data_IF_709803234184
#
_entry.id   IF_709803234184
#
_cell.length_a   1.000
_cell.length_b   1.000
_cell.length_c   1.000
_cell.angle_alpha   90.00
_cell.angle_beta   90.00
_cell.angle_gamma   90.00
#
_symmetry.space_group_name_H-M   'P 1'
#
loop_
_entity.id
_entity.type
_entity.pdbx_description
1 polymer ?
#
# COMPACT_ATOMS: atom_id res chain seq x y z
N UNK A 1 -9.89 -1.08 -0.72
CA UNK A 1 -9.68 -2.03 -1.06
C UNK A 1 -8.60 -2.21 -1.07
N UNK A 2 -7.91 -3.75 -0.37
CA UNK A 2 -6.53 -4.26 -0.01
C UNK A 2 -6.56 -5.95 -1.32
N UNK A 3 -5.54 -6.07 -1.70
CA UNK A 3 -5.12 -7.39 -2.64
C UNK A 3 -3.84 -7.75 -2.09
N UNK A 4 -3.70 -9.01 -1.85
CA UNK A 4 -2.11 -9.71 -1.83
C UNK A 4 -2.43 -11.18 -2.76
N UNK A 5 -1.39 -11.38 -3.22
CA UNK A 5 -0.70 -12.41 -3.96
C UNK A 5 0.55 -12.58 -3.75
N UNK A 6 0.47 -14.03 -4.30
CA UNK A 6 1.57 -14.99 -4.46
C UNK A 6 1.36 -15.84 -6.00
N UNK A 7 2.26 -15.44 -6.62
CA UNK A 7 2.87 -16.60 -7.47
C UNK A 7 3.05 -18.32 -7.15
N UNK A 8 2.34 -19.01 -7.25
CA UNK A 8 2.41 -20.64 -7.32
C UNK A 8 4.09 -21.14 -7.05
N UNK A 9 4.67 -20.68 -8.44
CA UNK A 9 6.44 -20.35 -7.45
C UNK A 9 6.79 -20.22 -6.46
N UNK A 10 6.32 -19.01 -5.55
CA UNK A 10 6.72 -18.22 -4.65
C UNK A 10 8.04 -16.82 -5.37
N UNK A 11 8.35 -17.05 -6.37
CA UNK A 11 9.14 -16.23 -7.38
C UNK A 11 8.59 -14.64 -7.05
N UNK A 12 7.26 -14.30 -6.57
CA UNK A 12 7.08 -12.95 -6.59
C UNK A 12 5.71 -12.51 -5.58
N UNK A 13 5.99 -11.95 -4.41
CA UNK A 13 4.88 -11.82 -3.63
C UNK A 13 4.45 -9.95 -4.18
N UNK A 14 2.76 -9.81 -4.38
CA UNK A 14 2.66 -8.69 -4.83
C UNK A 14 1.13 -8.30 -3.77
N UNK A 15 1.36 -6.76 -3.49
CA UNK A 15 0.38 -6.19 -2.83
C UNK A 15 -0.11 -4.97 -3.70
N UNK A 16 -1.40 -4.92 -3.76
CA UNK A 16 -2.38 -3.44 -4.00
C UNK A 16 -2.61 -3.27 -2.80
N UNK A 17 -2.74 -2.00 -2.54
CA UNK A 17 -3.44 -1.03 -1.66
C UNK A 17 -4.67 -0.05 -2.51
N UNK A 18 -5.87 -0.19 -2.83
CA UNK A 18 -6.49 0.65 -3.62
C UNK A 18 -7.47 1.32 -2.98
N UNK A 19 -7.94 2.95 -2.92
CA UNK A 19 -8.60 3.28 -2.82
C UNK A 19 -9.52 4.17 -3.67
N UNK A 20 -11.21 3.83 -3.54
CA UNK A 20 -11.82 3.98 -4.44
C UNK A 20 -13.44 5.00 -4.48
N UNK A 21 -13.20 6.19 -5.55
CA UNK A 21 -13.58 7.48 -5.38
C UNK A 21 -15.49 6.50 -4.94
N UNK A 22 -16.11 6.69 -3.96
CA UNK A 22 -17.38 6.43 -3.79
C UNK A 22 -17.81 5.50 -3.07
N UNK A 23 -19.16 5.13 -2.80
CA UNK A 23 -19.74 4.23 -2.29
C UNK A 23 -20.40 3.46 -2.54
N UNK A 24 -20.90 1.75 -2.43
CA UNK A 24 -21.62 1.18 -2.66
C UNK A 24 -21.19 0.11 -3.58
N UNK A 25 -22.24 -0.34 -4.79
CA UNK A 25 -21.91 -1.47 -5.61
C UNK A 25 -21.02 -1.28 -6.80
N UNK A 26 -20.88 0.78 -6.87
CA UNK A 26 -19.85 0.55 -7.94
C UNK A 26 -18.62 0.09 -7.16
N UNK A 27 -18.16 0.86 -5.68
CA UNK A 27 -16.93 0.48 -4.87
C UNK A 27 -16.71 -1.57 -5.27
N UNK A 28 -17.64 -1.97 -5.17
CA UNK A 28 -18.30 -3.51 -5.28
C UNK A 28 -17.54 -3.92 -6.86
N UNK A 29 -18.33 -2.93 -7.69
CA UNK A 29 -17.77 -3.40 -8.87
C UNK A 29 -16.41 -3.39 -9.44
N UNK A 30 -15.53 -1.85 -9.22
CA UNK A 30 -14.21 -1.80 -9.24
C UNK A 30 -13.30 -2.63 -8.45
N UNK A 31 -14.16 -3.19 -7.35
CA UNK A 31 -12.80 -4.01 -6.44
C UNK A 31 -12.76 -5.54 -7.34
N UNK A 32 -14.30 -5.61 -8.26
CA UNK A 32 -13.92 -7.17 -8.43
C UNK A 32 -13.38 -7.17 -9.76
N UNK A 33 -13.27 -6.25 -10.84
CA UNK A 33 -12.30 -5.82 -11.76
C UNK A 33 -10.67 -6.00 -11.47
N UNK A 34 -10.72 -5.07 -10.48
CA UNK A 34 -8.99 -5.20 -9.75
C UNK A 34 -8.90 -6.16 -9.42
N UNK A 35 -9.37 -6.94 -8.85
CA UNK A 35 -9.22 -8.35 -8.39
C UNK A 35 -9.16 -9.01 -9.37
N UNK A 36 -9.56 -9.18 -10.39
CA UNK A 36 -9.67 -10.73 -11.48
C UNK A 36 -8.52 -10.14 -12.52
N UNK A 37 -8.41 -8.72 -12.80
CA UNK A 37 -6.77 -8.15 -13.26
C UNK A 37 -5.62 -8.71 -12.66
N UNK A 38 -5.66 -8.03 -11.51
CA UNK A 38 -4.46 -8.31 -10.34
C UNK A 38 -4.12 -10.00 -10.48
N UNK A 39 -5.12 -10.68 -10.31
CA UNK A 39 -5.16 -12.15 -10.50
C UNK A 39 -4.36 -12.82 -11.82
N UNK A 40 -5.12 -11.91 -12.95
CA UNK A 40 -4.24 -12.83 -14.41
C UNK A 40 -3.17 -12.01 -14.49
N UNK A 41 -2.52 -10.98 -13.91
CA UNK A 41 -1.41 -10.09 -14.05
C UNK A 41 -0.21 -11.50 -12.83
N UNK A 42 -0.42 -12.18 -12.03
CA UNK A 42 0.09 -12.26 -11.29
C UNK A 42 1.51 -12.86 -11.64
N UNK A 43 1.86 -13.15 -13.13
CA UNK A 43 3.23 -13.61 -13.57
C UNK A 43 3.65 -12.91 -14.40
N UNK A 44 3.21 -11.52 -14.44
CA UNK A 44 3.42 -10.39 -14.73
C UNK A 44 4.77 -9.77 -14.47
N UNK A 45 5.84 -9.01 -15.27
CA UNK A 45 7.26 -8.95 -13.92
C UNK A 45 7.37 -7.35 -13.93
N UNK A 46 6.89 -6.41 -14.66
CA UNK A 46 6.98 -4.79 -14.64
C UNK A 46 5.62 -5.10 -13.94
N UNK A 47 5.93 -3.69 -12.91
CA UNK A 47 4.30 -3.63 -12.21
C UNK A 47 4.08 -2.01 -12.89
N UNK A 48 4.66 -1.31 -13.80
CA UNK A 48 4.22 -0.70 -14.73
C UNK A 48 3.01 -1.06 -15.78
N UNK A 49 3.20 -2.29 -16.73
CA UNK A 49 2.55 -3.19 -17.21
C UNK A 49 1.03 -3.69 -16.54
N UNK A 50 1.23 -3.88 -15.28
CA UNK A 50 0.34 -4.41 -14.05
C UNK A 50 -0.40 -2.90 -14.09
N UNK A 51 0.09 -1.96 -13.51
CA UNK A 51 -0.36 -0.72 -13.30
C UNK A 51 -1.48 -0.12 -14.64
N UNK A 52 -1.11 -0.23 -16.03
CA UNK A 52 -1.76 -0.20 -17.30
C UNK A 52 -2.71 -1.09 -17.40
N UNK A 53 -2.20 -2.38 -17.41
CA UNK A 53 -3.59 -3.05 -17.10
C UNK A 53 -5.20 -2.84 -16.37
N UNK A 54 -4.38 -2.81 -14.92
CA UNK A 54 -5.62 -1.97 -14.55
C UNK A 54 -5.92 -1.03 -14.54
N UNK A 55 -5.61 -0.31 -15.31
CA UNK A 55 -6.12 1.48 -16.07
C UNK A 55 -7.11 0.59 -16.88
N UNK A 56 -6.37 0.25 -17.85
CA UNK A 56 -7.45 -0.40 -18.77
C UNK A 56 -8.29 -0.88 -18.46
N UNK A 57 -8.21 -1.93 -17.90
CA UNK A 57 -9.63 -2.62 -17.19
C UNK A 57 -10.54 -1.56 -16.58
N UNK A 58 -10.39 -1.17 -15.97
CA UNK A 58 -11.64 -0.18 -15.27
C UNK A 58 -11.87 0.88 -16.10
N UNK A 59 -11.22 2.01 -17.50
CA UNK A 59 -12.08 2.26 -18.47
C UNK A 59 -12.58 1.06 -19.11
N UNK A 60 -12.63 0.09 -19.23
CA UNK A 60 -13.05 -1.01 -20.13
C UNK A 60 -14.25 -1.20 -19.32
N UNK A 61 -14.14 -1.62 -18.03
CA UNK A 61 -15.91 -1.48 -17.05
C UNK A 61 -16.69 -0.68 -17.08
N UNK A 62 -16.95 0.62 -17.83
CA UNK A 62 -17.74 1.57 -17.88
C UNK A 62 -18.03 2.28 -16.25
N UNK A 63 -17.37 1.84 -15.53
CA UNK A 63 -18.21 2.05 -14.17
C UNK A 63 -17.75 3.65 -13.69
N UNK A 64 -16.91 4.17 -14.22
CA UNK A 64 -16.51 5.70 -14.20
C UNK A 64 -15.75 5.89 -13.15
N UNK A 65 -15.17 5.46 -12.71
CA UNK A 65 -14.82 5.14 -11.28
C UNK A 65 -13.45 5.71 -11.01
N UNK A 66 -12.85 6.77 -10.85
CA UNK A 66 -11.24 7.30 -10.33
C UNK A 66 -11.15 6.43 -8.84
N UNK A 67 -9.92 5.69 -9.34
CA UNK A 67 -9.03 5.05 -7.99
C UNK A 67 -7.62 5.14 -7.78
N UNK A 68 -7.29 5.65 -6.78
CA UNK A 68 -5.78 5.62 -6.60
C UNK A 68 -5.42 4.16 -6.22
N UNK A 69 -4.12 4.13 -6.12
CA UNK A 69 -3.69 2.58 -6.02
C UNK A 69 -2.28 2.76 -5.47
N UNK A 70 -1.83 2.27 -5.04
CA UNK A 70 -0.31 1.62 -4.84
C UNK A 70 0.03 0.00 -5.03
N UNK A 71 0.90 -0.20 -5.62
CA UNK A 71 0.98 -1.57 -6.22
C UNK A 71 2.48 -1.62 -5.79
N UNK A 72 2.92 -3.07 -5.07
CA UNK A 72 3.91 -3.08 -4.12
C UNK A 72 4.46 -4.58 -4.69
N UNK A 73 5.63 -4.86 -5.45
CA UNK A 73 6.55 -6.56 -5.72
C UNK A 73 7.88 -6.78 -5.07
N UNK A 74 7.50 -7.79 -4.45
CA UNK A 74 9.08 -8.43 -3.51
C UNK A 74 9.05 -9.53 -4.15
N UNK A 75 10.40 -9.54 -4.85
CA UNK A 75 10.83 -10.87 -5.40
C UNK A 75 12.17 -11.49 -4.43
N UNK A 76 11.89 -12.03 -3.50
CA UNK A 76 12.68 -12.72 -2.95
C UNK A 76 14.41 -13.29 -3.57
N UNK A 77 14.51 -13.79 -4.31
CA UNK A 77 15.83 -13.91 -4.97
C UNK A 77 16.47 -12.72 -4.98
N UNK A 78 15.74 -11.89 -5.26
CA UNK A 78 16.46 -11.23 -5.41
C UNK A 78 16.60 -9.78 -4.78
N UNK A 79 16.12 -9.91 -3.15
CA UNK A 79 16.01 -9.25 -2.32
C UNK A 79 15.43 -7.83 -2.75
N UNK A 80 14.59 -7.57 -3.43
CA UNK A 80 13.95 -6.49 -4.06
C UNK A 80 12.69 -6.21 -4.23
N UNK A 81 12.56 -5.08 -3.45
CA UNK A 81 11.01 -4.46 -3.88
C UNK A 81 10.98 -3.37 -4.63
N UNK A 82 9.80 -3.64 -5.56
CA UNK A 82 9.21 -2.77 -6.81
C UNK A 82 8.10 -1.79 -6.12
N UNK A 83 7.78 -0.97 -6.01
CA UNK A 83 6.69 0.19 -5.65
C UNK A 83 6.34 1.07 -7.18
N UNK A 84 5.15 1.33 -6.99
CA UNK A 84 4.48 1.56 -8.23
C UNK A 84 3.19 2.41 -7.70
N UNK A 85 2.81 3.86 -8.11
CA UNK A 85 1.65 4.17 -7.63
C UNK A 85 0.61 5.43 -8.22
N UNK A 86 -0.88 5.21 -8.57
CA UNK A 86 -1.44 5.43 -9.24
C UNK A 86 -2.18 6.59 -8.40
N UNK A 87 -2.12 7.70 -8.38
CA UNK A 87 -2.17 8.98 -7.64
C UNK A 87 -2.28 8.49 -5.81
N UNK A 88 -1.83 7.88 -5.55
CA UNK A 88 -2.08 7.01 -4.46
C UNK A 88 -0.63 7.55 -3.13
N UNK A 89 -1.10 8.04 -2.12
CA UNK A 89 -0.21 8.72 -1.05
C UNK A 89 1.01 7.53 -1.03
N UNK A 90 2.08 8.29 -1.12
CA UNK A 90 3.90 7.35 -0.97
C UNK A 90 3.66 6.83 0.58
N UNK A 91 3.94 5.57 0.85
CA UNK A 91 4.08 5.10 1.67
C UNK A 91 5.30 5.25 2.39
N UNK A 92 5.98 4.21 3.50
CA UNK A 92 7.12 4.00 3.85
C UNK A 92 7.98 2.97 3.96
N UNK A 93 9.15 2.63 4.20
CA UNK A 93 9.61 1.45 4.37
C UNK A 93 10.89 1.52 5.67
N UNK A 94 10.73 0.80 6.56
CA UNK A 94 11.05 0.67 7.75
C UNK A 94 12.41 -0.17 7.58
N UNK A 95 13.63 0.42 7.61
CA UNK A 95 14.54 -0.47 7.67
C UNK A 95 15.11 -1.00 8.64
N UNK A 96 15.67 -1.92 9.01
CA UNK A 96 16.20 -2.71 9.64
C UNK A 96 17.57 -3.01 10.43
N UNK A 97 17.84 -2.27 9.84
CA UNK A 97 19.32 -1.84 10.26
C UNK A 97 20.65 -2.77 9.67
N UNK A 98 21.48 -2.90 9.38
CA UNK A 98 22.77 -3.89 9.23
C UNK A 98 23.83 -3.28 8.81
N UNK A 99 24.81 -4.03 9.08
CA UNK A 99 26.27 -3.55 8.78
C UNK A 99 26.69 -1.83 9.23
N UNK A 100 25.93 -1.55 10.15
CA UNK A 100 26.21 0.14 10.82
C UNK A 100 25.62 0.80 10.54
N UNK A 101 24.25 0.37 9.53
CA UNK A 101 23.15 1.53 9.41
C UNK A 101 22.38 1.46 10.45
N UNK A 102 21.55 2.41 10.87
CA UNK A 102 20.87 2.73 11.65
C UNK A 102 19.27 2.43 11.47
N UNK A 103 18.56 1.94 12.23
CA UNK A 103 17.11 1.96 12.12
C UNK A 103 15.81 2.88 11.87
N UNK A 104 15.41 2.85 10.83
CA UNK A 104 14.63 4.10 10.61
C UNK A 104 13.45 3.49 9.55
N UNK A 105 13.02 5.01 9.72
CA UNK A 105 11.57 4.70 8.76
C UNK A 105 11.85 5.52 7.38
N UNK A 106 11.86 5.66 6.19
CA UNK A 106 12.03 6.27 4.91
C UNK A 106 10.99 6.62 4.23
N UNK A 107 10.62 7.73 3.80
CA UNK A 107 9.40 7.73 2.50
C UNK A 107 9.78 6.86 1.11
N UNK A 108 9.02 6.16 1.32
CA UNK A 108 8.80 6.10 -0.28
C UNK A 108 8.41 6.26 -1.31
N UNK A 109 9.57 7.24 -2.26
CA UNK A 109 9.09 7.82 -3.12
C UNK A 109 9.41 7.08 -4.49
N UNK A 110 8.85 7.91 -6.20
CA UNK A 110 9.40 7.26 -6.88
C UNK A 110 10.90 8.31 -7.53
N UNK A 111 11.46 7.00 -7.91
CA UNK A 111 12.98 7.26 -8.06
C UNK A 111 12.80 7.18 -10.01
N UNK A 112 11.78 6.25 -10.31
CA UNK A 112 12.34 5.97 -11.77
C UNK A 112 10.60 6.63 -12.58
N UNK A 113 11.26 7.94 -12.60
CA UNK A 113 9.81 8.60 -13.34
C UNK A 113 9.48 9.04 -14.65
N UNK A 114 8.35 8.72 -15.46
CA UNK A 114 8.16 8.98 -16.45
C UNK A 114 7.71 10.28 -17.03
N UNK A 115 8.67 10.69 -18.41
CA UNK A 115 9.27 12.01 -18.60
C UNK A 115 8.37 12.30 -19.73
N UNK A 116 7.68 11.61 -19.90
CA UNK A 116 6.43 12.13 -21.70
C UNK A 116 5.49 11.96 -21.29
N UNK A 117 4.27 12.83 -20.89
CA UNK A 117 3.08 12.60 -20.76
C UNK A 117 2.77 12.77 -19.98
N UNK A 118 0.97 12.34 -19.53
CA UNK A 118 0.17 12.12 -18.16
C UNK A 118 1.23 11.27 -17.39
N UNK A 119 0.92 11.40 -16.01
CA UNK A 119 2.10 10.24 -15.48
C UNK A 119 1.31 10.06 -13.97
N UNK A 120 1.62 9.14 -13.53
CA UNK A 120 1.02 8.19 -12.29
C UNK A 120 -0.36 8.91 -11.53
N UNK A 121 -0.90 9.55 -12.58
CA UNK A 121 -2.61 9.47 -12.65
C UNK A 121 -3.35 8.70 -11.72
N UNK A 122 -4.41 8.76 -11.32
CA UNK A 122 -5.12 7.68 -10.71
C UNK A 122 -5.96 6.89 -11.77
N UNK A 123 -6.29 5.64 -11.43
CA UNK A 123 -7.06 4.42 -12.10
C UNK A 123 -8.16 4.84 -12.99
N UNK A 124 -8.28 5.27 -14.36
CA UNK A 124 -10.04 5.42 -14.80
C UNK A 124 -10.18 6.24 -14.74
N UNK A 125 -9.37 6.79 -15.04
CA UNK A 125 -9.37 8.75 -15.82
C UNK A 125 -9.44 8.71 -17.15
N UNK A 126 -9.53 7.92 -18.39
CA UNK A 126 -9.20 7.84 -19.57
C UNK A 126 -8.23 8.90 -19.99
N UNK A 127 -7.22 8.63 -19.63
CA UNK A 127 -6.33 9.12 -19.78
C UNK A 127 -5.33 9.13 -20.42
N UNK A 128 -4.94 7.53 -19.68
CA UNK A 128 -4.43 6.42 -20.66
C UNK A 128 -2.43 6.78 -19.65
N UNK A 129 -2.63 7.32 -18.76
CA UNK A 129 -1.36 7.65 -17.74
C UNK A 129 -0.43 6.35 -17.93
N UNK A 130 1.14 6.99 -17.98
CA UNK A 130 2.21 5.76 -17.73
C UNK A 130 2.71 5.85 -16.40
N UNK A 131 2.97 5.06 -15.76
CA UNK A 131 3.45 4.43 -14.63
C UNK A 131 4.65 4.60 -14.31
N UNK A 132 5.37 5.25 -13.40
CA UNK A 132 7.06 5.29 -12.35
C UNK A 132 6.93 4.76 -11.41
N UNK A 133 8.09 4.11 -11.49
CA UNK A 133 8.24 2.91 -9.85
C UNK A 133 9.49 3.54 -9.29
N UNK A 134 9.59 2.88 -8.34
CA UNK A 134 10.90 2.79 -7.63
C UNK A 134 11.34 1.06 -7.18
N UNK A 135 12.54 0.93 -7.42
CA UNK A 135 13.08 -0.09 -6.88
C UNK A 135 14.26 -0.28 -6.36
N UNK A 136 14.30 -0.84 -5.14
CA UNK A 136 15.09 -0.59 -3.76
C UNK A 136 15.57 -2.54 -3.47
N UNK A 137 16.16 -2.29 -2.75
CA UNK A 137 16.89 -3.64 -2.03
C UNK A 137 16.16 -3.46 -0.76
N UNK A 138 15.53 -4.38 -0.29
CA UNK A 138 14.61 -4.68 0.56
C UNK A 138 14.87 -6.25 1.32
N UNK A 139 15.28 -6.31 2.65
CA UNK A 139 16.04 -7.68 3.06
C UNK A 139 15.08 -7.52 4.29
N UNK A 140 15.44 -9.05 5.18
CA UNK A 140 14.23 -9.43 5.93
C UNK A 140 14.42 -8.68 7.60
N UNK A 141 13.53 -8.22 7.85
CA UNK A 141 13.18 -7.64 9.27
C UNK A 141 12.51 -5.73 8.90
N UNK A 142 13.16 -5.80 6.87
CA UNK A 142 12.64 -4.15 6.35
C UNK A 142 11.10 -4.82 6.47
N UNK A 143 10.24 -3.55 7.02
CA UNK A 143 8.88 -3.41 7.04
C UNK A 143 8.21 -2.23 5.95
N UNK A 144 6.86 -2.61 5.95
CA UNK A 144 6.47 -1.51 4.38
C UNK A 144 5.15 -1.09 5.22
N UNK A 145 4.79 0.22 5.62
CA UNK A 145 3.69 0.55 5.25
C UNK A 145 2.86 1.16 4.69
N UNK A 146 2.16 1.22 3.87
CA UNK A 146 1.10 1.82 2.89
C UNK A 146 -0.67 2.28 3.47
N UNK A 147 -0.36 3.84 3.53
CA UNK A 147 -2.11 4.30 3.81
C UNK A 147 -2.61 5.01 3.00
N UNK A 148 -4.18 5.05 2.80
CA UNK A 148 -5.08 5.69 2.02
C UNK A 148 -4.79 7.07 2.94
N UNK A 149 -5.47 8.25 1.52
CA UNK A 149 -5.87 9.43 2.07
C UNK A 149 -6.51 9.53 3.14
N UNK A 150 -7.83 8.95 3.55
CA UNK A 150 -8.40 8.71 4.68
C UNK A 150 -7.64 8.44 6.02
N UNK A 151 -6.17 8.28 5.92
CA UNK A 151 -5.55 8.33 7.20
C UNK A 151 -5.02 9.42 7.43
N UNK A 152 -4.18 10.08 5.88
CA UNK A 152 -3.42 11.42 6.36
C UNK A 152 -4.60 12.55 6.40
N UNK A 153 -5.53 12.22 5.93
CA UNK A 153 -6.47 13.61 5.75
C UNK A 153 -7.44 13.49 7.39
N UNK A 154 -7.43 12.93 8.09
CA UNK A 154 -8.19 12.49 9.23
C UNK A 154 -7.87 13.71 9.99
N UNK A 155 -9.32 14.09 10.40
CA UNK A 155 -9.40 15.77 11.04
C UNK A 155 -8.99 15.63 12.69
N UNK A 156 -8.88 16.53 13.02
CA UNK A 156 -8.57 17.08 14.47
C UNK A 156 -9.87 17.79 14.27
N UNK A 157 -10.41 18.18 16.12
CA UNK A 157 -11.21 18.58 16.35
C UNK A 157 -10.86 20.30 15.48
N UNK A 158 -9.91 20.44 15.63
CA UNK A 158 -9.87 22.25 14.79
C UNK A 158 -9.29 22.30 13.64
N UNK A 159 -9.23 20.88 12.37
CA UNK A 159 -9.87 20.41 11.38
C UNK A 159 -8.76 20.39 10.94
N UNK A 160 -7.35 20.12 11.72
CA UNK A 160 -5.49 19.89 11.30
C UNK A 160 -5.83 18.52 10.95
N UNK A 161 -5.31 18.04 9.90
CA UNK A 161 -5.48 16.95 9.46
C UNK A 161 -3.75 16.25 10.23
N UNK A 162 -4.04 15.04 10.50
CA UNK A 162 -3.26 13.70 10.61
C UNK A 162 -2.10 14.06 10.41
N UNK A 163 -1.83 13.80 8.81
CA UNK A 163 -1.21 13.90 7.81
C UNK A 163 -0.11 12.82 8.11
N UNK A 164 1.62 13.46 6.96
CA UNK A 164 2.92 12.71 7.06
C UNK A 164 3.28 12.79 8.62
N UNK A 165 3.65 13.99 9.34
CA UNK A 165 3.66 14.20 10.61
C UNK A 165 3.03 13.63 11.62
N UNK A 166 1.43 12.96 11.86
CA UNK A 166 1.27 11.98 12.47
C UNK A 166 1.40 10.76 12.16
N UNK A 167 1.68 10.24 11.18
CA UNK A 167 2.30 8.82 10.50
C UNK A 167 3.66 8.59 11.44
N UNK A 168 4.68 9.87 10.94
CA UNK A 168 5.99 9.98 11.24
C UNK A 168 6.20 9.90 12.69
N UNK A 169 5.23 10.46 13.55
CA UNK A 169 5.83 10.02 15.14
C UNK A 169 5.13 8.79 15.29
N UNK A 170 3.82 8.13 14.84
CA UNK A 170 3.71 7.16 15.04
C UNK A 170 5.33 5.53 15.04
N UNK A 171 5.79 6.78 13.83
CA UNK A 171 7.23 5.78 13.10
C UNK A 171 8.00 5.89 13.89
N UNK A 172 8.42 6.90 14.61
CA UNK A 172 9.20 6.60 15.31
C UNK A 172 9.28 6.34 16.84
N UNK A 173 7.94 6.52 17.22
CA UNK A 173 7.84 6.02 18.55
C UNK A 173 7.81 4.44 18.44
N UNK A 174 8.06 3.79 17.58
CA UNK A 174 8.27 2.18 16.89
C UNK A 174 8.75 1.91 16.62
N UNK A 175 10.11 2.70 16.44
CA UNK A 175 11.33 2.47 16.34
C UNK A 175 12.20 2.52 17.78
N UNK A 176 11.95 3.34 18.54
CA UNK A 176 12.31 3.62 20.05
C UNK A 176 12.16 2.64 20.61
N UNK A 177 10.89 1.78 20.27
CA UNK A 177 10.11 0.89 21.28
C UNK A 177 10.48 -0.30 20.75
N UNK A 178 11.36 -0.76 19.80
CA UNK A 178 11.51 -1.68 18.96
C UNK A 178 10.41 -2.84 18.36
N UNK A 179 9.39 -2.10 18.39
CA UNK A 179 7.87 -2.77 18.17
C UNK A 179 7.58 -3.60 17.03
N UNK A 180 6.43 -4.33 17.12
CA UNK A 180 6.40 -5.78 15.91
C UNK A 180 5.52 -4.75 14.72
N UNK A 181 5.52 -5.54 13.69
CA UNK A 181 4.35 -5.05 12.96
C UNK A 181 2.59 -4.94 13.39
N UNK A 182 2.37 -6.01 14.48
CA UNK A 182 0.56 -5.78 15.18
C UNK A 182 0.47 -4.45 15.46
N UNK A 183 2.12 -4.33 16.30
CA UNK A 183 1.92 -3.11 17.74
C UNK A 183 1.65 -2.29 16.82
N UNK A 184 2.57 -1.96 15.78
CA UNK A 184 2.48 -0.87 14.87
C UNK A 184 1.27 -0.63 14.35
N UNK A 185 0.49 -1.24 13.84
CA UNK A 185 -0.68 -1.45 13.39
C UNK A 185 -1.85 -0.41 14.42
N UNK A 186 -1.92 -1.29 15.86
CA UNK A 186 -2.61 -1.10 16.77
C UNK A 186 -1.87 0.60 17.14
N UNK A 187 -0.90 1.02 17.66
CA UNK A 187 -0.20 2.77 18.02
C UNK A 187 -0.80 3.54 16.71
N UNK A 188 -0.91 2.89 15.64
CA UNK A 188 -1.53 3.79 14.16
C UNK A 188 -2.97 4.16 14.66
N UNK A 189 -3.88 3.43 14.77
CA UNK A 189 -5.21 3.55 15.18
C UNK A 189 -5.53 4.11 15.92
N UNK A 190 -4.88 3.86 17.34
CA UNK A 190 -4.83 4.61 18.62
C UNK A 190 -4.29 5.88 18.20
N UNK A 191 -2.79 6.35 17.65
CA UNK A 191 -3.02 7.58 17.22
C UNK A 191 -3.82 8.45 16.78
N UNK A 192 -4.84 7.81 15.25
CA UNK A 192 -5.85 8.33 14.86
C UNK A 192 -6.78 9.17 15.85
N UNK A 193 -7.40 7.94 16.37
CA UNK A 193 -8.12 8.36 17.66
C UNK A 193 -7.95 9.68 18.47
N UNK A 194 -6.38 8.91 18.87
CA UNK A 194 -6.62 10.48 19.73
C UNK A 194 -6.52 11.75 18.60
N UNK A 195 -6.03 11.86 17.75
CA UNK A 195 -6.04 12.99 16.89
C UNK A 195 -7.38 13.45 16.80
N UNK A 196 -8.18 12.55 16.56
CA UNK A 196 -9.57 12.89 16.06
C UNK A 196 -10.85 13.28 17.09
N UNK A 197 -10.35 12.64 18.27
CA UNK A 197 -11.39 12.31 19.38
C UNK A 197 -12.74 11.68 19.27
N UNK A 198 -12.89 10.89 17.98
CA UNK A 198 -13.56 10.37 17.73
C UNK A 198 -13.51 9.23 16.95
N UNK A 199 -14.21 7.92 16.57
CA UNK A 199 -14.09 7.04 15.88
C UNK A 199 -13.61 7.77 14.61
N UNK A 200 -12.39 7.58 13.93
CA UNK A 200 -11.88 8.04 12.66
C UNK A 200 -12.11 7.28 11.62
N UNK A 201 -13.19 6.52 11.98
CA UNK A 201 -14.09 6.31 10.37
C UNK A 201 -15.78 6.58 10.18
N UNK A 202 -15.79 7.36 11.34
CA UNK A 202 -16.97 8.35 10.76
C UNK A 202 -16.66 9.64 9.60
N UNK A 203 -15.57 10.03 9.25
CA UNK A 203 -14.77 11.12 8.01
C UNK A 203 -14.43 10.22 6.80
N UNK A 204 -14.30 8.84 6.47
CA UNK A 204 -14.01 8.20 5.43
C UNK A 204 -13.42 6.68 5.71
N UNK A 205 -13.04 5.94 4.79
CA UNK A 205 -12.69 4.99 4.67
C UNK A 205 -11.28 4.67 4.93
N UNK A 206 -10.49 4.35 6.44
CA UNK A 206 -9.80 4.42 6.67
C UNK A 206 -8.90 3.18 6.43
N UNK A 207 -7.93 2.99 5.57
CA UNK A 207 -7.24 2.17 5.36
C UNK A 207 -5.40 1.97 5.13
N UNK A 208 -5.02 1.00 5.88
CA UNK A 208 -3.67 0.95 5.52
C UNK A 208 -2.96 -0.52 5.81
N UNK A 209 -1.86 -0.79 5.50
CA UNK A 209 -1.19 -1.91 5.14
C UNK A 209 0.08 -2.12 5.55
N UNK A 210 0.49 -3.29 6.60
CA UNK A 210 1.72 -3.23 7.30
C UNK A 210 2.39 -4.75 7.01
N UNK A 211 3.66 -4.47 6.53
CA UNK A 211 4.06 -6.06 6.19
C UNK A 211 5.82 -6.04 6.47
N UNK A 212 5.76 -7.12 6.99
CA UNK A 212 7.52 -7.36 7.51
C UNK A 212 7.73 -8.55 6.58
N UNK A 213 9.07 -7.98 5.74
CA UNK A 213 10.04 -9.01 5.04
C UNK A 213 10.81 -10.10 5.89
N UNK A 214 10.29 -11.36 5.72
CA UNK A 214 10.84 -12.55 6.52
C UNK A 214 11.81 -13.27 6.09
N UNK A 215 12.57 -13.82 6.36
CA UNK A 215 13.84 -15.02 6.11
C UNK A 215 13.03 -16.06 5.43
N UNK A 216 13.51 -16.38 4.17
CA UNK A 216 12.75 -17.55 3.57
C UNK A 216 13.05 -18.87 4.07
N UNK A 217 12.41 -19.89 4.77
CA UNK A 217 12.95 -21.01 5.11
C UNK A 217 13.69 -21.64 4.47
N UNK A 218 14.25 -22.77 4.93
CA UNK A 218 14.99 -23.83 3.68
C UNK A 218 13.66 -24.61 3.29
N UNK A 219 13.80 -25.06 2.10
CA UNK A 219 13.03 -26.03 1.87
C UNK A 219 11.99 -25.50 0.67
N UNK A 220 10.78 -26.52 -0.25
CA UNK A 220 10.11 -26.31 -1.04
C UNK A 220 8.98 -25.53 -0.68
N UNK A 221 8.40 -26.02 0.61
CA UNK A 221 7.38 -25.27 1.48
C UNK A 221 7.60 -23.82 1.62
N UNK A 222 7.60 -23.38 0.68
CA UNK A 222 8.16 -21.85 0.56
C UNK A 222 6.66 -20.75 1.73
N UNK A 223 7.27 -19.82 2.51
CA UNK A 223 6.50 -18.83 2.10
C UNK A 223 5.77 -18.35 3.26
N UNK A 224 6.24 -18.31 4.69
CA UNK A 224 5.54 -17.63 5.79
C UNK A 224 5.85 -16.03 5.51
N UNK A 225 4.97 -15.68 4.62
CA UNK A 225 5.05 -13.97 4.16
C UNK A 225 3.73 -13.82 5.04
N UNK A 226 4.79 -12.69 5.79
CA UNK A 226 3.71 -11.22 6.02
C UNK A 226 2.66 -11.69 6.95
N UNK A 227 2.57 -11.59 8.06
CA UNK A 227 1.98 -11.71 9.48
C UNK A 227 1.29 -10.18 9.61
N UNK A 228 0.09 -10.45 8.18
CA UNK A 228 -0.49 -9.38 8.00
C UNK A 228 -1.13 -8.80 8.91
N UNK A 229 -1.24 -8.04 10.03
CA UNK A 229 -2.32 -7.10 10.54
C UNK A 229 -3.04 -6.39 9.55
N UNK A 230 -3.88 -7.07 8.93
CA UNK A 230 -5.35 -6.58 7.65
C UNK A 230 -6.25 -6.08 9.07
N UNK A 231 -6.37 -5.00 9.38
CA UNK A 231 -7.62 -4.30 10.19
C UNK A 231 -8.43 -4.39 9.23
N UNK A 232 -9.72 -5.05 9.14
CA UNK A 232 -10.61 -4.65 8.32
C UNK A 232 -11.27 -3.84 8.20
N UNK A 233 -11.38 -2.77 7.42
CA UNK A 233 -11.99 -1.53 7.24
C UNK A 233 -13.42 -1.75 8.02
N UNK A 234 -13.63 -1.12 9.15
CA UNK A 234 -14.83 -1.15 9.97
C UNK A 234 -15.88 -0.34 8.97
N UNK A 235 -16.60 -0.90 8.25
CA UNK A 235 -17.18 -0.14 7.44
C UNK A 235 -18.44 -0.15 8.39
N UNK A 236 -18.67 1.60 8.84
CA UNK A 236 -19.69 2.02 9.83
C UNK A 236 -20.65 1.27 8.85
N UNK A 237 -21.92 0.57 10.17
CA UNK A 237 -23.42 0.47 9.21
C UNK A 237 -24.29 1.35 9.40
N UNK A 238 -24.42 2.04 8.38
CA UNK A 238 -25.42 3.25 8.18
C UNK A 238 -26.97 2.24 7.15
#
# INVERSE_FOLDING_TARGET
>A
MHYCSMCNSGIIARVCLADVAGHGERVAGVARVMHTELRASVNRWDEREVMQALDVRLEQSGLKAITTAALVSYRPWKQRLTVSYAGHPPGWIYRAGGDGQSRRWERLVVTESVTAGPADLPLGTGLGPAYSRTRMRALPGDRLLLVTDGVLEAPAPDGAEFGDAGVEGVLAGCVAANSACADLATRLVDALRAHTGVDPMEHDDVSFYVAEIVERPPGPQFWQIVKNSIIPSITGRG
#
